data_IF_932932132506
#
_entry.id   IF_932932132506
#
_cell.length_a   1.000
_cell.length_b   1.000
_cell.length_c   1.000
_cell.angle_alpha   90.00
_cell.angle_beta   90.00
_cell.angle_gamma   90.00
#
_symmetry.space_group_name_H-M   'P 1'
#
loop_
_entity.id
_entity.type
_entity.pdbx_description
1 polymer ?
#
# COMPACT_ATOMS: atom_id res chain seq x y z
N UNK A 1 25.52 34.38 -1.66
CA UNK A 1 24.51 34.40 -0.34
C UNK A 1 23.08 33.70 -1.12
N UNK A 2 22.85 33.84 -2.45
CA UNK A 2 21.55 33.14 -2.67
C UNK A 2 21.21 31.74 -3.63
N UNK A 3 22.83 31.21 -3.34
CA UNK A 3 22.53 29.71 -3.78
C UNK A 3 22.42 29.32 -2.63
N UNK A 4 23.19 29.74 -1.17
CA UNK A 4 23.35 29.03 -0.26
C UNK A 4 21.60 28.41 0.58
N UNK A 5 20.88 29.67 0.39
CA UNK A 5 19.20 29.76 0.42
C UNK A 5 18.60 28.99 -0.29
N UNK A 6 19.01 28.62 -1.20
CA UNK A 6 18.14 27.52 -2.25
C UNK A 6 18.43 26.05 -1.68
N UNK A 7 20.06 25.96 -1.32
CA UNK A 7 20.43 24.79 -1.38
C UNK A 7 19.84 24.29 0.41
N UNK A 8 19.24 25.15 1.37
CA UNK A 8 18.83 24.83 2.59
C UNK A 8 17.30 24.12 2.12
N UNK A 9 16.83 24.96 0.89
CA UNK A 9 15.19 25.42 1.24
C UNK A 9 14.86 23.45 0.49
N UNK A 10 15.60 23.08 -0.46
CA UNK A 10 15.37 22.00 -0.99
C UNK A 10 16.38 20.86 0.13
N UNK A 11 16.80 20.93 0.90
CA UNK A 11 17.37 19.77 1.60
C UNK A 11 16.10 19.84 2.91
N UNK A 12 15.30 20.60 3.25
CA UNK A 12 14.57 20.66 4.41
C UNK A 12 13.32 20.20 3.66
N UNK A 13 12.77 20.86 2.58
CA UNK A 13 11.57 20.54 1.72
C UNK A 13 12.03 18.75 1.79
N UNK A 14 13.05 18.65 1.59
CA UNK A 14 13.38 16.41 1.30
C UNK A 14 13.40 15.87 2.72
N UNK A 15 14.02 16.48 3.40
CA UNK A 15 13.58 16.25 5.13
C UNK A 15 12.00 16.04 5.62
N UNK A 16 11.35 17.07 5.37
CA UNK A 16 9.71 16.75 5.48
C UNK A 16 9.10 15.95 4.78
N UNK A 17 8.85 16.13 3.33
CA UNK A 17 8.81 14.87 3.01
C UNK A 17 8.87 13.43 3.28
N UNK A 18 10.27 13.13 3.50
CA UNK A 18 10.77 11.88 4.30
C UNK A 18 10.16 11.70 5.67
N UNK A 19 10.11 12.67 6.57
CA UNK A 19 9.36 12.35 7.50
C UNK A 19 7.73 12.50 7.57
N UNK A 20 7.00 12.83 6.27
CA UNK A 20 5.54 12.59 6.20
C UNK A 20 5.62 11.48 5.69
N UNK A 21 6.19 10.70 4.84
CA UNK A 21 6.43 9.14 4.23
C UNK A 21 6.26 8.35 5.18
N UNK A 22 7.42 8.68 6.35
CA UNK A 22 7.70 7.95 7.58
C UNK A 22 6.65 7.93 8.19
N UNK A 23 6.23 8.99 8.66
CA UNK A 23 4.80 9.07 10.00
C UNK A 23 3.70 8.24 9.05
N UNK A 24 3.62 8.20 8.18
CA UNK A 24 2.64 7.64 6.93
C UNK A 24 2.98 5.92 6.76
N UNK A 25 3.83 5.57 6.87
CA UNK A 25 4.48 4.07 6.41
C UNK A 25 4.44 3.44 7.97
N UNK A 26 4.93 3.96 8.81
CA UNK A 26 4.89 3.71 10.70
C UNK A 26 5.82 1.67 11.00
N UNK A 27 6.90 1.86 9.62
CA UNK A 27 7.79 0.59 9.11
C UNK A 27 9.18 0.88 8.84
N UNK A 28 9.76 0.85 9.27
CA UNK A 28 11.00 1.54 8.94
C UNK A 28 12.23 0.30 7.57
N UNK A 29 11.61 -0.89 7.91
CA UNK A 29 11.57 -1.71 6.98
C UNK A 29 11.30 -1.60 5.29
N UNK A 30 10.23 -0.58 5.51
CA UNK A 30 9.29 -1.00 4.21
C UNK A 30 9.70 0.85 3.65
N UNK A 31 10.71 1.90 4.39
CA UNK A 31 9.99 3.07 4.08
C UNK A 31 10.76 3.19 2.12
N UNK A 32 12.27 2.55 2.63
CA UNK A 32 12.82 3.10 0.83
C UNK A 32 12.12 2.32 0.00
N UNK A 33 11.37 1.32 0.09
CA UNK A 33 10.60 0.97 -1.35
C UNK A 33 9.61 1.82 -1.42
N UNK A 34 9.03 2.63 -0.26
CA UNK A 34 7.71 3.53 -0.67
C UNK A 34 8.27 5.08 -0.94
N UNK A 35 9.34 5.44 -0.69
CA UNK A 35 10.32 6.56 -1.32
C UNK A 35 10.53 6.33 -2.37
N UNK A 36 11.22 5.25 -3.14
CA UNK A 36 11.49 4.79 -4.39
C UNK A 36 10.23 4.43 -5.35
N UNK A 37 9.28 4.29 -4.67
CA UNK A 37 7.68 4.36 -5.26
C UNK A 37 7.22 5.74 -5.84
N UNK A 38 7.20 6.54 -4.62
CA UNK A 38 7.07 8.06 -4.44
C UNK A 38 7.39 8.41 -5.73
N UNK A 39 8.97 8.76 -5.58
CA UNK A 39 9.68 9.39 -6.34
C UNK A 39 9.96 9.00 -8.10
N UNK A 40 9.29 7.87 -8.10
CA UNK A 40 9.09 7.56 -9.48
C UNK A 40 7.53 8.08 -9.67
N UNK A 41 6.48 7.91 -9.28
CA UNK A 41 5.12 8.17 -9.39
C UNK A 41 4.65 9.98 -9.54
N UNK A 42 5.63 10.96 -8.17
CA UNK A 42 5.31 12.30 -8.50
C UNK A 42 6.11 13.11 -9.59
N UNK A 43 6.87 12.59 -10.58
CA UNK A 43 7.59 13.01 -11.54
C UNK A 43 6.81 14.67 -12.32
N UNK A 44 4.93 14.40 -12.07
CA UNK A 44 4.17 15.54 -12.51
C UNK A 44 3.77 16.43 -11.73
N UNK A 45 4.06 15.83 -10.19
CA UNK A 45 3.77 16.53 -9.14
C UNK A 45 2.47 16.08 -8.94
N UNK A 46 1.87 15.67 -9.28
CA UNK A 46 0.45 14.95 -8.63
C UNK A 46 1.14 13.05 -9.25
N UNK A 47 0.65 11.95 -7.92
CA UNK A 47 0.50 10.47 -8.03
C UNK A 47 -0.01 10.14 -9.24
N UNK A 48 0.82 9.56 -10.16
CA UNK A 48 0.78 9.07 -11.98
C UNK A 48 0.88 7.49 -11.50
N UNK A 49 -0.44 6.60 -12.15
CA UNK A 49 -0.20 4.95 -12.04
C UNK A 49 1.04 5.02 -12.38
N UNK A 50 2.20 4.19 -11.95
CA UNK A 50 3.35 3.82 -12.19
C UNK A 50 3.44 1.90 -11.96
N UNK A 51 3.80 1.06 -12.46
CA UNK A 51 4.20 -0.33 -12.50
C UNK A 51 5.41 0.20 -11.28
N UNK A 52 5.10 -0.76 -10.14
CA UNK A 52 6.32 -0.99 -9.23
C UNK A 52 5.39 -2.33 -8.34
N UNK A 53 6.95 -3.20 -8.42
CA UNK A 53 6.27 -4.21 -7.91
C UNK A 53 6.42 -4.80 -6.41
N UNK A 54 5.05 -5.44 -5.83
CA UNK A 54 4.89 -5.57 -4.01
C UNK A 54 4.74 -6.95 -4.19
N UNK A 55 5.49 -8.24 -3.78
CA UNK A 55 5.25 -9.64 -3.38
C UNK A 55 3.98 -9.44 -2.77
N UNK A 56 3.93 -8.44 -1.54
CA UNK A 56 2.77 -8.45 -0.72
C UNK A 56 1.48 -8.31 -1.19
N UNK A 57 1.61 -6.75 -2.36
CA UNK A 57 0.33 -7.28 -2.75
C UNK A 57 -0.02 -7.82 -4.01
N UNK A 58 0.94 -9.11 -4.36
CA UNK A 58 0.52 -10.28 -5.63
C UNK A 58 0.41 -11.05 -4.60
N UNK A 59 1.05 -11.65 -3.78
CA UNK A 59 -0.11 -12.97 -2.57
C UNK A 59 -1.10 -12.06 -1.96
N UNK A 60 -0.45 -11.21 -1.26
CA UNK A 60 -1.95 -10.65 -0.10
C UNK A 60 -3.01 -9.69 -0.97
N UNK A 61 -3.14 -10.05 -2.27
CA UNK A 61 -4.37 -9.04 -2.81
C UNK A 61 -5.10 -7.94 -1.64
N UNK A 62 -6.45 -8.27 -1.97
CA UNK A 62 -6.70 -7.61 -0.92
C UNK A 62 -6.68 -7.11 0.76
N UNK A 63 -6.19 -8.60 1.20
CA UNK A 63 -5.78 -8.07 2.74
C UNK A 63 -4.19 -7.27 2.97
N UNK A 64 -3.33 -7.23 2.04
CA UNK A 64 -2.63 -5.76 1.62
C UNK A 64 -2.98 -4.65 1.74
N UNK A 65 -3.98 -4.25 0.82
CA UNK A 65 -4.65 -3.29 0.86
C UNK A 65 -5.58 -2.77 2.25
N UNK A 66 -6.14 -3.90 2.83
CA UNK A 66 -6.89 -3.63 4.35
C UNK A 66 -5.56 -3.42 5.35
N UNK A 67 -4.69 -4.33 5.47
CA UNK A 67 -3.58 -3.79 6.29
C UNK A 67 -3.03 -2.59 6.42
N UNK A 68 -2.69 -1.96 5.37
CA UNK A 68 -2.43 -0.65 4.96
C UNK A 68 -3.23 0.43 5.14
N UNK A 69 -4.54 -0.37 5.68
CA UNK A 69 -5.94 0.52 6.11
C UNK A 69 -6.73 1.52 4.62
N UNK A 70 -6.57 0.67 3.51
CA UNK A 70 -6.77 1.13 1.87
C UNK A 70 -8.51 0.23 1.64
N UNK A 71 -9.04 0.77 2.58
CA UNK A 71 -10.46 0.07 2.91
C UNK A 71 -10.96 0.38 1.32
N UNK A 72 -11.25 1.39 1.06
CA UNK A 72 -11.86 0.99 -0.58
C UNK A 72 -11.30 0.21 -1.66
N UNK A 73 -10.32 0.41 -1.66
CA UNK A 73 -9.38 -0.70 -2.89
C UNK A 73 -9.64 -1.96 -2.10
N UNK A 74 -9.02 -2.16 -0.71
CA UNK A 74 -9.05 -4.06 -0.45
C UNK A 74 -10.64 -3.94 -0.71
N UNK A 75 -11.95 -3.24 -0.52
CA UNK A 75 -13.33 -3.79 -0.82
C UNK A 75 -13.01 -4.12 -2.55
N UNK A 76 -12.71 -3.66 -3.25
CA UNK A 76 -12.91 -3.41 -4.88
C UNK A 76 -12.04 -4.53 -5.33
N UNK A 77 -11.24 -5.02 -4.98
CA UNK A 77 -10.11 -6.20 -5.37
C UNK A 77 -10.87 -7.30 -4.80
N UNK A 78 -11.17 -6.99 -2.74
CA UNK A 78 -11.86 -8.07 -2.91
C UNK A 78 -13.73 -8.98 -3.72
N UNK A 79 -13.86 -7.80 -3.83
CA UNK A 79 -15.22 -8.37 -4.50
C UNK A 79 -14.86 -8.47 -6.03
N UNK A 80 -13.54 -7.93 -6.90
CA UNK A 80 -12.77 -8.49 -7.80
C UNK A 80 -12.35 -9.94 -7.71
N UNK A 81 -11.82 -10.58 -6.74
CA UNK A 81 -11.58 -11.77 -6.26
C UNK A 81 -12.44 -12.74 -6.92
N UNK A 82 -13.67 -12.69 -5.93
CA UNK A 82 -14.69 -13.29 -5.96
C UNK A 82 -14.86 -13.89 -7.44
N UNK A 83 -15.25 -12.72 -8.48
CA UNK A 83 -15.60 -12.99 -9.60
C UNK A 83 -14.34 -13.64 -10.63
N UNK A 84 -13.37 -13.31 -10.02
CA UNK A 84 -11.87 -13.82 -10.67
C UNK A 84 -11.98 -15.50 -11.08
N UNK A 85 -12.19 -15.71 -10.17
CA UNK A 85 -12.48 -17.50 -10.00
C UNK A 85 -13.27 -17.94 -10.93
N UNK A 86 -14.33 -17.19 -11.20
CA UNK A 86 -15.21 -18.04 -12.43
C UNK A 86 -14.25 -17.94 -13.73
N UNK A 87 -13.23 -16.95 -14.46
CA UNK A 87 -12.30 -17.32 -15.17
C UNK A 87 -11.38 -18.02 -15.30
N UNK A 88 -10.79 -18.54 -16.25
CA UNK A 88 -9.38 -19.34 -16.51
C UNK A 88 -8.73 -18.74 -16.41
N UNK A 89 -7.31 -18.73 -15.20
CA UNK A 89 -6.46 -18.07 -14.96
C UNK A 89 -6.80 -16.37 -14.31
N UNK A 90 -7.93 -16.37 -14.09
CA UNK A 90 -8.00 -14.67 -13.71
C UNK A 90 -7.73 -14.59 -12.65
N UNK A 91 -7.93 -15.51 -11.44
CA UNK A 91 -7.23 -15.01 -9.90
C UNK A 91 -5.91 -14.92 -10.59
N UNK A 92 -4.99 -15.68 -10.78
CA UNK A 92 -3.87 -15.31 -11.28
C UNK A 92 -3.15 -14.04 -12.45
N UNK A 93 -4.09 -13.41 -12.83
CA UNK A 93 -4.13 -12.22 -13.45
C UNK A 93 -4.52 -10.82 -12.45
N UNK A 94 -5.27 -11.46 -11.64
CA UNK A 94 -6.04 -10.53 -10.69
C UNK A 94 -4.69 -10.13 -9.62
N UNK A 95 -4.15 -11.24 -9.43
CA UNK A 95 -3.07 -11.65 -8.46
C UNK A 95 -1.49 -10.70 -8.87
N UNK A 96 -1.41 -10.59 -10.10
CA UNK A 96 -0.57 -9.98 -11.28
C UNK A 96 -0.80 -8.23 -11.04
N UNK A 97 -1.87 -8.21 -11.30
CA UNK A 97 -2.42 -6.85 -11.60
C UNK A 97 -2.39 -6.02 -10.33
N UNK A 98 -3.05 -6.73 -8.90
CA UNK A 98 -3.13 -6.34 -7.91
C UNK A 98 -1.32 -6.18 -7.15
N UNK A 99 -0.61 -7.11 -7.77
CA UNK A 99 1.42 -6.80 -6.98
C UNK A 99 1.71 -5.61 -8.00
N UNK A 100 1.21 -5.65 -8.90
CA UNK A 100 1.93 -3.97 -9.93
C UNK A 100 1.29 -2.99 -9.07
N UNK A 101 -0.02 -3.02 -9.01
CA UNK A 101 -0.91 -1.47 -8.65
C UNK A 101 -1.20 -1.07 -7.15
N UNK A 102 -0.89 -1.74 -6.47
CA UNK A 102 -1.00 -1.93 -4.97
C UNK A 102 -0.11 -0.94 -4.42
N UNK A 103 1.00 -0.48 -4.54
CA UNK A 103 2.13 0.05 -4.33
C UNK A 103 1.44 1.59 -4.64
N UNK A 104 0.79 1.98 -5.83
CA UNK A 104 0.51 3.05 -6.30
C UNK A 104 -0.90 3.46 -5.44
N UNK A 105 -1.75 2.73 -5.15
CA UNK A 105 -2.84 2.81 -4.53
C UNK A 105 -2.77 3.44 -3.29
N UNK A 106 -1.68 2.70 -2.09
CA UNK A 106 -0.66 2.86 -1.08
C UNK A 106 -0.13 4.92 -1.00
N UNK A 107 0.39 5.32 -2.34
CA UNK A 107 0.76 6.36 -2.44
C UNK A 107 -0.10 7.24 -2.42
N UNK A 108 -0.93 7.19 -3.07
CA UNK A 108 -2.53 7.71 -3.88
C UNK A 108 -3.02 8.32 -2.97
N UNK A 109 -3.18 7.38 -1.84
CA UNK A 109 -4.03 7.37 -0.64
C UNK A 109 -3.07 8.49 0.91
N UNK A 110 -1.42 8.10 0.55
CA UNK A 110 -0.83 9.24 1.16
C UNK A 110 -0.99 10.59 1.09
N UNK A 111 -0.60 10.71 -0.29
CA UNK A 111 -0.70 12.12 -1.00
C UNK A 111 -2.21 13.09 -0.85
N UNK A 112 -3.21 12.08 -0.94
CA UNK A 112 -4.16 12.44 -0.56
C UNK A 112 -4.71 13.06 0.85
N UNK A 113 -4.25 12.29 2.18
CA UNK A 113 -3.68 12.32 3.21
C UNK A 113 -3.03 14.02 3.59
N UNK A 114 -1.83 13.65 2.80
CA UNK A 114 -0.87 14.61 3.18
C UNK A 114 -1.66 16.15 2.55
N UNK A 115 -1.72 16.16 1.14
CA UNK A 115 -3.19 17.23 1.10
C UNK A 115 -3.71 17.84 2.32
N UNK A 116 -4.60 16.53 2.60
CA UNK A 116 -6.00 17.36 3.73
C UNK A 116 -5.23 17.79 4.72
N UNK A 117 -3.97 17.36 5.53
CA UNK A 117 -3.61 17.70 6.56
C UNK A 117 -3.09 19.09 6.72
N UNK A 118 -2.14 19.03 5.48
CA UNK A 118 -1.10 20.72 5.41
C UNK A 118 -2.00 21.58 5.35
N UNK A 119 -3.82 21.18 4.47
CA UNK A 119 -4.57 22.37 4.62
C UNK A 119 -5.47 22.29 5.83
N UNK A 120 -5.34 21.35 7.02
CA UNK A 120 -6.14 21.81 8.41
C UNK A 120 -4.82 22.63 9.60
N UNK A 121 -3.91 22.13 8.99
CA UNK A 121 -2.25 22.03 9.74
C UNK A 121 -1.19 23.36 9.38
N UNK A 122 -1.19 24.26 10.22
CA UNK A 122 0.05 24.87 9.95
C UNK A 122 1.66 24.57 9.92
N UNK A 123 1.57 24.14 11.47
CA UNK A 123 2.95 23.62 12.10
C UNK A 123 3.34 22.59 11.63
N UNK A 124 4.40 22.15 11.05
CA UNK A 124 5.22 20.55 10.56
C UNK A 124 4.97 19.45 11.90
N UNK A 125 5.21 20.37 13.01
CA UNK A 125 5.17 18.79 14.08
C UNK A 125 3.46 18.26 13.73
N UNK A 126 2.67 19.33 14.05
CA UNK A 126 1.17 19.43 14.24
C UNK A 126 0.68 18.24 13.05
N UNK A 127 0.96 18.53 11.60
CA UNK A 127 1.17 17.61 10.24
C UNK A 127 1.69 16.44 10.65
N UNK A 128 3.14 16.16 11.09
CA UNK A 128 3.63 14.87 10.99
C UNK A 128 2.80 13.83 11.74
N UNK A 129 2.56 14.43 13.19
CA UNK A 129 1.84 13.66 14.13
C UNK A 129 0.28 13.30 13.59
N UNK A 130 -0.23 14.00 13.02
CA UNK A 130 -1.61 13.59 12.18
C UNK A 130 -1.48 12.86 11.37
N UNK A 131 0.12 12.65 10.92
CA UNK A 131 0.17 11.87 9.60
C UNK A 131 0.31 10.43 10.02
N UNK A 132 0.89 10.05 11.59
CA UNK A 132 1.00 8.78 12.57
C UNK A 132 -0.22 8.64 12.81
N UNK A 133 -0.88 9.13 13.18
CA UNK A 133 -2.80 8.87 13.64
C UNK A 133 -3.22 8.56 12.40
N UNK A 134 -3.53 8.69 11.41
CA UNK A 134 -4.08 8.02 9.80
C UNK A 134 -3.60 7.09 9.30
N UNK A 135 -2.02 7.19 9.33
CA UNK A 135 -1.17 6.42 8.75
C UNK A 135 -1.19 4.90 9.41
N UNK A 136 0.12 4.56 8.88
CA UNK A 136 0.51 2.71 9.59
C UNK A 136 -0.17 2.00 9.11
N UNK A 137 -0.79 0.90 10.23
CA UNK A 137 -1.32 -0.49 9.60
C UNK A 137 -2.22 -1.32 10.53
N UNK A 138 -2.54 -2.35 9.99
CA UNK A 138 -3.16 -3.15 11.04
C UNK A 138 -2.45 -4.58 11.24
N UNK A 139 -2.19 -4.52 12.40
CA UNK A 139 -1.51 -6.06 12.53
C UNK A 139 -2.28 -7.48 12.73
N UNK A 140 -3.54 -7.18 13.09
CA UNK A 140 -4.65 -8.14 13.38
C UNK A 140 -4.76 -8.67 11.73
N UNK A 141 -4.56 -7.78 10.70
CA UNK A 141 -5.12 -8.37 9.12
C UNK A 141 -3.69 -9.61 9.02
N UNK A 142 -2.85 -9.95 9.65
CA UNK A 142 -1.63 -10.85 9.39
C UNK A 142 -2.40 -12.14 9.90
N UNK A 143 -3.08 -11.96 10.96
CA UNK A 143 -3.73 -13.42 11.73
C UNK A 143 -4.66 -13.45 10.99
N UNK A 144 -5.54 -12.02 10.25
CA UNK A 144 -6.51 -12.98 9.40
C UNK A 144 -6.30 -13.16 8.14
N UNK A 145 -4.97 -13.20 7.70
CA UNK A 145 -4.31 -13.66 6.30
C UNK A 145 -3.66 -15.25 6.63
N UNK A 146 -3.09 -15.51 7.14
CA UNK A 146 -2.94 -16.60 7.86
C UNK A 146 -4.38 -17.61 8.10
N UNK A 147 -5.05 -17.44 9.27
CA UNK A 147 -6.37 -18.27 9.13
C UNK A 147 -7.04 -18.14 7.70
N UNK A 148 -7.01 -17.17 6.18
CA UNK A 148 -7.22 -17.48 5.44
C UNK A 148 -7.01 -18.28 4.65
N UNK A 149 -5.68 -18.24 4.45
CA UNK A 149 -4.75 -18.90 3.96
C UNK A 149 -4.93 -20.57 4.02
N UNK A 150 -4.81 -20.83 5.36
CA UNK A 150 -4.70 -21.97 5.76
C UNK A 150 -6.49 -22.88 5.65
N UNK A 151 -7.15 -22.32 5.67
CA UNK A 151 -8.56 -22.53 5.40
C UNK A 151 -8.60 -22.90 3.60
N UNK A 152 -8.28 -21.92 2.85
CA UNK A 152 -7.85 -22.36 1.67
C UNK A 152 -7.47 -23.74 1.30
N UNK A 153 -5.78 -23.62 2.08
CA UNK A 153 -5.02 -24.59 1.56
C UNK A 153 -6.12 -26.28 1.99
N UNK A 154 -6.12 -25.99 3.26
CA UNK A 154 -7.06 -27.33 4.00
C UNK A 154 -8.29 -27.47 3.34
N UNK A 155 -9.10 -26.79 2.44
CA UNK A 155 -10.02 -26.90 1.50
C UNK A 155 -9.70 -27.78 0.49
N UNK A 156 -8.12 -27.19 -0.49
CA UNK A 156 -7.99 -27.65 -1.34
C UNK A 156 -7.48 -28.79 -1.27
N UNK A 157 -6.50 -29.54 -0.42
CA UNK A 157 -6.78 -30.62 0.46
C UNK A 157 -7.60 -31.48 0.47
N UNK A 158 -8.44 -31.37 1.08
CA UNK A 158 -9.66 -31.95 1.12
C UNK A 158 -10.98 -32.20 0.07
N UNK A 159 -10.67 -31.12 -1.25
CA UNK A 159 -11.01 -31.32 -2.45
C UNK A 159 -10.15 -32.78 -3.05
N UNK A 160 -9.22 -32.52 -2.95
CA UNK A 160 -7.84 -33.24 -4.17
C UNK A 160 -7.72 -34.80 -3.06
N UNK A 161 -7.95 -34.82 -2.03
CA UNK A 161 -8.42 -36.45 -1.59
C UNK A 161 -9.84 -36.67 -1.69
N UNK A 162 -10.87 -36.16 -1.71
CA UNK A 162 -12.00 -36.50 -2.50
C UNK A 162 -11.84 -36.99 -3.90
N UNK A 163 -11.42 -35.95 -4.52
CA UNK A 163 -10.90 -36.45 -5.96
C UNK A 163 -10.40 -37.60 -6.72
N UNK A 164 -9.56 -37.86 -5.68
CA UNK A 164 -8.52 -39.11 -5.99
C UNK A 164 -8.95 -40.97 -5.09
N UNK A 165 -10.00 -40.42 -4.30
CA UNK A 165 -10.96 -41.32 -4.20
C UNK A 165 -9.84 -42.30 -2.55
N UNK A 166 -9.58 -41.65 -1.79
CA UNK A 166 -9.34 -42.06 -0.48
C UNK A 166 -9.86 -41.55 0.29
#
# INVERSE_FOLDING_TARGET
MENQTFTEIDKTSTKYEQAMLSAFIQKNSKERFYQKALERMLVTGEPNLKWNWSWWGFIGGWLFLLYRKSYLAALVVFTASIFSATIPFGTLILMVITGGIAPYLIIKRYYRLKTEIELHHQDEQARIKAMQEVGGYHTWVIWLAVIFYSLLLIGAISLSSLALGF
#
